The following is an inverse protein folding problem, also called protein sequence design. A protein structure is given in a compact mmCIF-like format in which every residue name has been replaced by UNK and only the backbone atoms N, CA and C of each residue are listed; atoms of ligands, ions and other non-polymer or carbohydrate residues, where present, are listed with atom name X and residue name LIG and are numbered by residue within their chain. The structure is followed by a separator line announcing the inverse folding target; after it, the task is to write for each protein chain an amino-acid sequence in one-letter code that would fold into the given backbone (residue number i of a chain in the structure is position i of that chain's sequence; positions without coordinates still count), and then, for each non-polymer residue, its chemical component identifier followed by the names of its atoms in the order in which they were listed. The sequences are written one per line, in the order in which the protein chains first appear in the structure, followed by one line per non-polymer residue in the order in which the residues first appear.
data_IF_703415364552
#
_entry.id   IF_703415364552
#
_cell.length_a   1.000
_cell.length_b   1.000
_cell.length_c   1.000
_cell.angle_alpha   90.00
_cell.angle_beta   90.00
_cell.angle_gamma   90.00
#
_symmetry.space_group_name_H-M   'P 1'
#
loop_
_entity.id
_entity.type
_entity.pdbx_description
1 polymer ?
#
# COMPACT_ATOMS: atom_id res chain seq x y z
N UNK A 1 -39.22 -68.04 2.11
CA UNK A 1 -39.92 -67.13 2.95
C UNK A 1 -39.96 -65.30 3.13
N UNK A 2 -39.83 -64.79 1.87
CA UNK A 2 -39.72 -63.37 0.85
C UNK A 2 -40.92 -62.51 1.63
N UNK A 3 -41.04 -60.99 1.60
CA UNK A 3 -41.33 -60.01 1.72
C UNK A 3 -40.62 -58.87 0.78
N UNK A 4 -41.56 -58.20 0.25
CA UNK A 4 -40.94 -57.50 -0.67
C UNK A 4 -41.15 -56.17 -0.35
N UNK A 5 -40.43 -55.20 -0.75
CA UNK A 5 -40.59 -53.57 -1.33
C UNK A 5 -42.26 -52.92 -1.71
N UNK A 6 -42.01 -52.18 -0.67
CA UNK A 6 -42.97 -50.99 -0.84
C UNK A 6 -42.83 -49.17 -0.55
N UNK A 7 -42.21 -48.55 -0.82
CA UNK A 7 -42.16 -47.17 -0.47
C UNK A 7 -42.95 -45.97 -0.23
N UNK A 8 -42.70 -45.41 0.42
CA UNK A 8 -43.58 -43.96 0.10
C UNK A 8 -42.52 -43.30 0.80
N UNK A 9 -41.71 -42.16 -0.21
CA UNK A 9 -41.14 -41.11 -0.49
C UNK A 9 -42.07 -39.72 0.34
N UNK A 10 -41.53 -38.92 1.10
CA UNK A 10 -42.11 -37.39 1.04
C UNK A 10 -40.92 -36.78 1.11
N UNK A 11 -40.35 -35.87 0.61
CA UNK A 11 -39.28 -34.90 0.70
C UNK A 11 -39.88 -33.52 1.08
N UNK A 12 -39.80 -32.98 1.91
CA UNK A 12 -40.83 -31.40 2.39
C UNK A 12 -39.70 -30.80 1.53
N UNK A 13 -40.30 -30.05 0.16
CA UNK A 13 -39.81 -28.88 -0.53
C UNK A 13 -40.22 -27.61 0.47
N UNK A 14 -39.30 -27.36 0.95
CA UNK A 14 -39.86 -25.52 1.50
C UNK A 14 -39.13 -24.68 0.10
N UNK A 15 -40.63 -24.39 -0.47
CA UNK A 15 -40.60 -23.24 -1.29
C UNK A 15 -40.57 -21.85 -0.58
N UNK A 16 -39.26 -21.76 -0.92
CA UNK A 16 -39.14 -19.70 -0.83
C UNK A 16 -39.37 -18.96 -2.00
N UNK A 17 -40.27 -17.89 -2.21
CA UNK A 17 -40.44 -16.93 -3.43
C UNK A 17 -39.83 -16.21 -4.23
N UNK A 18 -39.48 -16.55 -5.00
CA UNK A 18 -38.60 -15.93 -6.14
C UNK A 18 -38.94 -13.95 -6.45
N UNK A 19 -37.77 -13.76 -6.20
CA UNK A 19 -37.84 -12.15 -6.57
C UNK A 19 -37.11 -12.34 -7.82
N UNK A 20 -38.17 -10.86 -8.19
CA UNK A 20 -37.71 -10.19 -9.80
C UNK A 20 -36.67 -9.44 -10.49
N UNK A 21 -36.24 -8.96 -10.92
CA UNK A 21 -34.74 -8.11 -10.69
C UNK A 21 -34.96 -6.55 -11.50
N UNK A 22 -34.87 -5.40 -10.63
CA UNK A 22 -34.44 -4.11 -10.91
C UNK A 22 -34.93 -3.72 -12.17
N UNK A 23 -34.58 -2.41 -11.64
CA UNK A 23 -34.10 -0.89 -12.67
C UNK A 23 -33.18 -0.46 -12.83
N UNK A 24 -31.68 -0.36 -13.04
CA UNK A 24 -31.03 0.41 -13.06
C UNK A 24 -30.87 1.80 -13.09
N UNK A 25 -30.04 2.54 -12.21
CA UNK A 25 -29.45 3.45 -11.90
C UNK A 25 -28.73 3.61 -12.40
N UNK A 26 -28.30 4.91 -13.58
CA UNK A 26 -27.67 5.16 -14.45
C UNK A 26 -26.65 6.84 -13.13
N UNK A 27 -25.45 6.45 -12.84
CA UNK A 27 -25.20 8.11 -12.09
C UNK A 27 -23.99 8.95 -13.26
N UNK A 28 -24.42 9.95 -13.95
CA UNK A 28 -23.71 10.66 -14.75
C UNK A 28 -22.60 11.15 -14.05
N UNK A 29 -21.65 11.55 -13.81
CA UNK A 29 -20.13 11.84 -13.23
C UNK A 29 -20.07 12.99 -14.24
N UNK A 30 -20.37 14.56 -13.77
CA UNK A 30 -20.22 15.37 -14.74
C UNK A 30 -18.57 16.17 -14.08
N UNK A 31 -17.02 16.49 -14.86
CA UNK A 31 -15.83 17.10 -13.58
C UNK A 31 -16.23 18.28 -13.77
N UNK A 32 -15.90 19.33 -12.82
CA UNK A 32 -15.65 20.54 -12.40
C UNK A 32 -14.06 20.72 -13.83
N UNK A 33 -14.59 22.00 -14.42
CA UNK A 33 -13.75 22.77 -15.19
C UNK A 33 -12.49 23.63 -14.13
N UNK A 34 -11.57 23.25 -14.57
CA UNK A 34 -10.46 24.29 -14.55
C UNK A 34 -10.09 25.51 -15.12
N UNK A 35 -9.93 26.35 -14.30
CA UNK A 35 -10.01 28.21 -14.60
C UNK A 35 -9.18 28.76 -13.14
N UNK A 36 -8.32 28.97 -13.13
CA UNK A 36 -7.60 30.09 -13.85
C UNK A 36 -6.28 30.44 -13.24
N UNK A 37 -5.35 31.07 -14.51
CA UNK A 37 -3.86 30.84 -14.14
C UNK A 37 -3.35 33.02 -14.59
N UNK A 38 -2.99 33.08 -12.81
CA UNK A 38 -2.88 34.53 -12.50
C UNK A 38 -1.04 34.47 -12.49
N UNK A 39 -0.69 35.23 -14.07
CA UNK A 39 0.55 35.58 -14.54
C UNK A 39 0.74 37.31 -14.26
N UNK A 40 1.51 37.90 -13.94
CA UNK A 40 1.72 39.46 -13.68
C UNK A 40 3.61 39.38 -13.37
N UNK A 41 3.57 39.42 -14.75
CA UNK A 41 5.10 40.78 -14.93
C UNK A 41 5.35 41.89 -14.43
N UNK A 42 5.88 42.77 -14.82
CA UNK A 42 7.29 42.65 -14.52
C UNK A 42 7.69 44.00 -13.87
N UNK A 43 9.01 44.49 -13.66
CA UNK A 43 9.53 45.69 -13.91
C UNK A 43 11.06 45.67 -12.62
N UNK A 44 12.11 46.06 -13.58
CA UNK A 44 13.40 46.26 -13.98
C UNK A 44 13.55 47.47 -14.14
N UNK A 45 14.05 48.49 -13.31
CA UNK A 45 14.56 49.98 -13.95
C UNK A 45 16.09 50.06 -13.54
N UNK A 46 17.13 50.25 -13.98
CA UNK A 46 18.55 50.58 -14.00
C UNK A 46 19.14 51.79 -14.19
N UNK A 47 20.00 51.97 -13.68
CA UNK A 47 20.86 53.25 -13.92
C UNK A 47 20.96 54.60 -14.25
N UNK A 48 21.67 55.17 -13.88
CA UNK A 48 23.52 55.30 -13.12
C UNK A 48 23.70 56.86 -12.52
N UNK A 49 24.84 56.77 -11.79
CA UNK A 49 25.81 57.84 -12.10
C UNK A 49 25.83 59.11 -11.39
N UNK A 50 26.83 59.36 -10.22
CA UNK A 50 27.30 60.92 -10.00
C UNK A 50 28.45 60.42 -9.33
N UNK A 51 30.11 61.19 -9.97
CA UNK A 51 31.11 60.79 -9.41
C UNK A 51 31.41 62.01 -8.88
N UNK A 52 31.63 62.37 -7.50
CA UNK A 52 32.69 63.61 -6.85
C UNK A 52 33.80 63.19 -5.92
N UNK A 53 34.84 63.94 -5.98
CA UNK A 53 36.34 63.88 -5.58
C UNK A 53 36.37 64.04 -3.60
N UNK A 54 37.60 63.43 -3.61
CA UNK A 54 38.17 63.40 -2.05
C UNK A 54 38.18 64.56 -1.36
N UNK A 55 38.56 64.57 0.13
CA UNK A 55 39.61 64.51 0.89
C UNK A 55 38.93 63.71 2.36
N UNK A 56 39.87 62.56 1.97
CA UNK A 56 40.27 62.03 3.67
C UNK A 56 40.69 63.19 4.58
N UNK A 57 39.94 62.78 6.26
CA UNK A 57 40.45 63.24 7.21
C UNK A 57 41.33 62.03 8.01
N UNK A 58 42.54 61.74 8.53
CA UNK A 58 42.92 60.70 9.53
C UNK A 58 42.05 61.19 10.82
N UNK A 59 41.63 60.49 11.47
CA UNK A 59 41.94 60.40 13.03
C UNK A 59 41.57 59.55 13.68
N UNK A 60 42.07 59.00 14.66
CA UNK A 60 42.32 57.42 15.51
C UNK A 60 41.09 56.97 16.15
N UNK A 61 41.04 56.37 16.70
CA UNK A 61 40.30 54.88 17.35
C UNK A 61 39.28 55.11 17.59
N UNK A 62 38.67 53.56 17.49
CA UNK A 62 38.30 52.62 18.45
C UNK A 62 37.75 51.28 17.93
N UNK A 63 38.35 50.46 18.80
CA UNK A 63 38.16 49.21 18.56
C UNK A 63 37.13 48.48 18.60
N UNK A 64 36.88 48.17 16.84
CA UNK A 64 35.51 47.55 16.90
C UNK A 64 35.94 46.37 16.93
N UNK A 65 35.03 45.75 17.93
CA UNK A 65 35.21 44.46 18.16
C UNK A 65 34.25 43.72 17.18
N UNK A 66 34.45 43.10 16.28
CA UNK A 66 34.18 42.47 15.19
C UNK A 66 33.25 41.15 15.81
N UNK A 67 32.08 41.81 16.45
CA UNK A 67 31.20 40.76 16.95
C UNK A 67 30.81 39.83 15.82
N UNK A 68 31.44 38.39 15.57
CA UNK A 68 31.08 37.66 14.88
C UNK A 68 29.37 37.39 15.11
N UNK A 69 28.77 37.71 14.17
CA UNK A 69 27.14 37.17 14.26
C UNK A 69 27.08 35.40 14.21
N UNK A 70 27.33 34.97 15.11
CA UNK A 70 26.74 33.43 15.21
C UNK A 70 25.55 33.60 14.82
N UNK A 71 24.99 33.06 13.34
CA UNK A 71 23.72 33.23 13.45
C UNK A 71 23.05 31.91 13.89
N UNK A 72 22.54 31.50 14.95
CA UNK A 72 22.19 30.86 15.84
C UNK A 72 21.01 29.69 14.17
N UNK A 73 21.24 28.72 13.92
CA UNK A 73 20.74 27.85 12.69
C UNK A 73 19.56 27.51 13.77
N UNK A 74 18.36 28.16 13.50
CA UNK A 74 17.23 26.85 13.68
C UNK A 74 17.06 26.09 14.13
N UNK A 75 16.92 25.08 15.05
CA UNK A 75 16.87 23.40 14.91
C UNK A 75 15.92 22.88 13.79
N UNK A 76 16.33 22.95 12.54
CA UNK A 76 15.11 22.23 11.82
C UNK A 76 14.46 20.38 12.56
N UNK A 77 13.31 20.72 12.68
CA UNK A 77 12.50 20.25 13.42
C UNK A 77 12.43 18.66 12.19
N UNK A 78 13.10 17.42 12.37
CA UNK A 78 12.60 16.21 11.41
C UNK A 78 11.18 15.96 11.78
N UNK A 79 10.77 15.93 10.33
CA UNK A 79 8.84 15.29 10.23
C UNK A 79 8.47 13.66 10.69
N UNK A 80 8.04 13.33 10.90
CA UNK A 80 7.75 11.90 11.61
C UNK A 80 8.26 11.56 10.24
N UNK A 81 8.84 9.92 9.98
CA UNK A 81 8.48 8.76 9.35
C UNK A 81 6.88 8.66 9.30
N UNK A 82 6.16 8.55 9.96
CA UNK A 82 4.51 8.10 9.43
C UNK A 82 4.31 9.48 8.55
N UNK A 83 4.68 10.20 8.26
CA UNK A 83 4.50 11.59 7.28
C UNK A 83 5.20 11.00 6.68
N UNK A 84 6.40 10.82 5.99
CA UNK A 84 7.42 10.95 5.53
C UNK A 84 6.31 9.47 4.14
N UNK A 85 6.39 8.19 4.95
CA UNK A 85 6.35 6.77 4.13
C UNK A 85 4.82 7.47 3.97
N UNK A 86 4.01 7.52 4.64
CA UNK A 86 2.84 7.55 4.30
C UNK A 86 1.92 6.12 4.52
N UNK A 87 0.90 5.71 3.95
CA UNK A 87 0.52 4.68 3.88
C UNK A 87 0.89 3.28 3.04
N UNK A 88 1.77 2.70 3.70
CA UNK A 88 2.43 1.47 3.14
C UNK A 88 1.67 0.23 2.82
N UNK A 89 2.06 -0.04 1.99
CA UNK A 89 1.44 -1.77 1.02
C UNK A 89 1.94 -2.57 1.32
N UNK A 90 1.69 -3.61 1.84
CA UNK A 90 2.81 -4.94 1.81
C UNK A 90 2.39 -5.78 0.71
N UNK A 91 3.04 -6.21 -0.47
CA UNK A 91 2.91 -7.08 -1.85
C UNK A 91 3.62 -8.55 -1.15
N UNK A 92 3.28 -9.63 -1.26
CA UNK A 92 3.84 -10.58 -1.08
C UNK A 92 4.11 -11.66 -2.11
N UNK A 93 5.69 -11.87 -2.31
CA UNK A 93 5.63 -12.48 -3.67
C UNK A 93 6.17 -14.19 -2.80
N UNK A 94 5.53 -14.98 -3.46
CA UNK A 94 6.42 -16.29 -2.90
C UNK A 94 7.27 -16.76 -3.91
N UNK A 95 8.42 -17.54 -3.40
CA UNK A 95 9.43 -18.00 -3.55
C UNK A 95 8.98 -19.63 -4.07
N UNK A 96 8.95 -19.85 -4.80
CA UNK A 96 8.93 -21.55 -4.82
C UNK A 96 10.11 -22.39 -4.61
N UNK A 97 11.36 -22.11 -4.79
CA UNK A 97 12.82 -22.59 -4.81
C UNK A 97 13.16 -22.91 -3.00
N UNK A 98 12.65 -21.42 -2.42
CA UNK A 98 13.12 -21.10 -1.14
C UNK A 98 11.84 -21.69 -0.31
N UNK A 99 10.84 -21.84 -0.82
CA UNK A 99 9.39 -22.04 0.02
C UNK A 99 9.66 -20.67 1.10
N UNK A 100 9.82 -19.55 0.78
CA UNK A 100 9.31 -18.50 1.39
C UNK A 100 9.26 -17.63 1.14
N UNK A 101 8.46 -16.12 1.74
CA UNK A 101 7.80 -14.72 0.94
C UNK A 101 8.77 -13.94 0.90
N UNK A 102 8.83 -12.82 -0.01
CA UNK A 102 9.73 -12.05 -0.07
C UNK A 102 8.26 -10.63 0.07
N UNK A 103 8.42 -9.52 0.38
CA UNK A 103 7.70 -8.45 1.09
C UNK A 103 8.31 -7.48 0.19
N UNK A 104 7.51 -6.64 -0.71
CA UNK A 104 7.60 -5.59 -1.48
C UNK A 104 6.79 -4.60 -0.55
N UNK A 105 7.47 -3.55 -0.33
CA UNK A 105 6.51 -2.34 -0.09
C UNK A 105 5.93 -1.33 -1.05
N UNK A 106 4.53 -1.11 -1.55
CA UNK A 106 3.94 -0.58 -2.16
C UNK A 106 3.35 0.77 -1.34
N UNK A 107 2.71 1.67 -1.93
CA UNK A 107 2.12 2.66 -1.22
C UNK A 107 2.09 4.16 -2.01
N UNK A 108 1.73 5.50 -1.87
CA UNK A 108 1.49 6.89 -2.71
C UNK A 108 2.81 7.41 -2.30
N UNK A 109 3.62 6.93 -1.17
CA UNK A 109 5.12 7.62 -1.26
C UNK A 109 5.83 6.48 -1.67
N UNK A 110 5.57 5.71 -2.26
CA UNK A 110 6.60 4.79 -2.58
C UNK A 110 8.02 4.57 -1.86
N UNK A 111 7.31 4.01 -0.50
CA UNK A 111 8.23 3.61 0.51
C UNK A 111 9.36 2.60 0.27
N UNK A 112 10.32 3.07 0.63
CA UNK A 112 11.87 1.94 0.29
C UNK A 112 12.63 2.13 1.45
N UNK A 113 13.20 0.80 1.48
CA UNK A 113 14.24 0.33 2.47
C UNK A 113 15.37 1.97 2.29
N UNK A 114 15.89 2.11 2.98
CA UNK A 114 17.28 2.89 2.41
C UNK A 114 18.58 2.50 3.07
N UNK A 115 18.41 1.75 4.14
CA UNK A 115 18.98 0.46 4.53
C UNK A 115 19.36 -0.64 4.29
N UNK A 116 19.95 -1.39 3.92
CA UNK A 116 20.46 -2.74 3.60
C UNK A 116 20.11 -3.98 4.42
N UNK A 117 20.09 -3.28 5.93
CA UNK A 117 19.85 -3.85 6.67
C UNK A 117 18.21 -4.00 6.91
N UNK A 118 17.64 -3.01 6.37
CA UNK A 118 15.90 -2.82 6.11
C UNK A 118 15.51 -4.26 4.80
N UNK A 119 16.24 -4.01 3.71
CA UNK A 119 15.96 -4.78 2.72
C UNK A 119 16.42 -6.46 2.90
N UNK A 120 16.97 -6.87 3.76
CA UNK A 120 17.21 -8.40 4.39
C UNK A 120 16.05 -8.44 4.90
N UNK A 121 15.45 -7.79 6.09
CA UNK A 121 14.47 -8.03 6.57
C UNK A 121 13.22 -8.47 5.99
N UNK A 122 13.06 -7.78 5.18
CA UNK A 122 11.88 -8.19 3.98
C UNK A 122 11.90 -9.33 2.94
N UNK A 123 13.12 -10.17 3.00
CA UNK A 123 13.43 -11.51 2.43
C UNK A 123 13.13 -12.20 3.12
N UNK A 124 13.18 -13.84 2.71
CA UNK A 124 13.18 -15.08 3.07
C UNK A 124 12.13 -15.28 4.18
N UNK A 125 10.97 -14.27 4.25
CA UNK A 125 9.92 -14.78 5.34
C UNK A 125 9.44 -15.95 5.50
N UNK A 126 8.96 -16.60 6.30
CA UNK A 126 8.73 -17.97 6.74
C UNK A 126 6.97 -17.70 6.43
N UNK A 127 6.17 -18.73 6.12
CA UNK A 127 4.83 -18.70 6.25
C UNK A 127 4.24 -19.01 6.81
N UNK A 128 3.17 -18.02 7.61
CA UNK A 128 2.42 -17.40 8.52
C UNK A 128 2.87 -17.07 9.78
N UNK A 129 3.72 -16.59 9.61
CA UNK A 129 4.87 -15.89 10.42
C UNK A 129 4.31 -13.95 10.53
N UNK A 130 4.55 -13.25 11.44
CA UNK A 130 4.49 -12.19 12.01
C UNK A 130 5.63 -11.54 12.30
N UNK A 131 6.11 -10.31 11.34
CA UNK A 131 7.30 -9.85 11.93
C UNK A 131 7.49 -8.39 11.50
N UNK A 132 7.69 -7.66 12.40
CA UNK A 132 8.16 -5.79 12.51
C UNK A 132 9.23 -5.21 11.88
N UNK A 133 9.26 -4.60 11.04
CA UNK A 133 10.66 -4.14 10.23
C UNK A 133 10.08 -2.23 10.49
N UNK A 134 11.08 -1.53 10.80
CA UNK A 134 11.31 -0.60 10.85
C UNK A 134 12.02 0.20 9.69
N UNK A 135 11.32 1.02 9.23
CA UNK A 135 11.26 1.83 8.52
C UNK A 135 11.91 3.04 8.73
N UNK A 136 13.30 3.36 8.93
CA UNK A 136 13.96 4.66 9.48
C UNK A 136 14.83 5.44 7.96
N UNK A 137 14.90 6.73 8.30
CA UNK A 137 15.39 7.48 7.37
C UNK A 137 16.18 8.76 8.46
N UNK A 138 17.46 8.93 7.59
CA UNK A 138 18.06 10.06 8.88
C UNK A 138 17.76 11.45 8.75
N UNK A 139 16.71 11.43 7.66
CA UNK A 139 15.84 12.58 7.40
C UNK A 139 14.32 12.67 8.21
N UNK A 140 14.28 11.50 8.73
CA UNK A 140 12.62 11.68 10.10
C UNK A 140 12.67 10.94 11.07
N UNK A 141 11.88 11.52 11.87
CA UNK A 141 12.14 10.81 13.21
C UNK A 141 10.46 11.39 14.03
N UNK A 142 9.75 10.41 14.66
CA UNK A 142 10.30 9.07 15.11
C UNK A 142 10.29 7.98 13.98
N UNK A 143 10.79 6.83 14.13
CA UNK A 143 10.74 5.53 13.12
C UNK A 143 9.45 5.54 12.54
N UNK A 144 8.47 4.50 11.87
CA UNK A 144 7.47 4.19 11.02
C UNK A 144 8.33 2.59 11.38
N UNK A 145 6.87 1.76 12.20
CA UNK A 145 7.23 0.20 12.38
C UNK A 145 5.80 -0.13 10.99
N UNK A 146 6.44 -1.42 10.83
CA UNK A 146 5.46 -2.11 9.84
C UNK A 146 5.61 -3.55 10.26
N UNK A 147 4.04 -3.89 10.41
CA UNK A 147 3.85 -5.29 11.03
C UNK A 147 3.68 -6.17 9.41
N UNK A 148 4.25 -7.07 9.28
CA UNK A 148 4.81 -7.89 8.58
C UNK A 148 3.46 -9.29 8.72
N UNK A 149 1.78 -9.53 8.18
CA UNK A 149 1.39 -10.57 8.51
C UNK A 149 1.60 -11.41 7.57
N UNK A 150 2.71 -12.23 7.56
CA UNK A 150 3.27 -13.32 5.92
C UNK A 150 1.84 -14.42 6.03
N UNK A 151 1.42 -14.59 4.75
CA UNK A 151 0.50 -15.66 4.30
C UNK A 151 1.11 -16.92 4.57
N UNK A 152 -0.24 -17.89 4.54
CA UNK A 152 0.77 -19.28 3.99
C UNK A 152 1.02 -19.83 2.56
N UNK A 153 1.86 -20.26 2.57
CA UNK A 153 2.41 -20.83 1.35
C UNK A 153 1.41 -21.36 0.10
N UNK A 154 1.93 -20.95 -1.11
CA UNK A 154 0.21 -21.01 -2.40
C UNK A 154 0.75 -22.57 -2.26
N UNK A 155 1.50 -23.51 -1.86
CA UNK A 155 1.25 -25.05 -2.09
C UNK A 155 0.46 -25.58 -1.40
N UNK A 156 -0.20 -24.60 -0.18
CA UNK A 156 -1.07 -25.20 0.38
C UNK A 156 -2.15 -25.35 -0.12
N UNK A 157 -2.44 -24.77 -0.91
CA UNK A 157 -3.90 -24.51 -1.74
C UNK A 157 -3.95 -24.97 -3.03
N UNK A 158 -5.35 -25.65 -3.50
CA UNK A 158 -5.38 -26.39 -4.93
C UNK A 158 -6.80 -26.26 -5.29
N UNK A 159 -6.50 -25.75 -6.35
CA UNK A 159 -8.31 -24.93 -7.14
C UNK A 159 -8.39 -26.30 -8.03
N UNK A 160 -9.56 -27.15 -7.19
CA UNK A 160 -10.22 -28.33 -8.41
C UNK A 160 -11.55 -28.14 -8.83
N UNK A 161 -11.77 -28.64 -10.01
CA UNK A 161 -13.13 -28.87 -10.37
C UNK A 161 -14.12 -29.75 -9.54
N UNK A 162 -14.83 -29.39 -9.57
CA UNK A 162 -16.12 -29.92 -8.58
C UNK A 162 -17.42 -30.64 -9.43
N UNK A 163 -17.38 -30.12 -11.20
CA UNK A 163 -17.91 -30.53 -11.81
C UNK A 163 -18.58 -31.89 -12.01
N UNK A 164 -20.23 -32.57 -11.54
CA UNK A 164 -20.15 -33.82 -12.15
C UNK A 164 -20.17 -34.19 -14.14
N UNK A 165 -19.29 -35.35 -14.27
CA UNK A 165 -19.47 -35.51 -15.61
C UNK A 165 -20.81 -35.18 -16.30
N UNK A 166 -21.51 -35.31 -15.69
CA UNK A 166 -23.09 -36.16 -16.20
C UNK A 166 -23.79 -34.36 -16.37
N UNK A 167 -23.10 -33.30 -15.75
CA UNK A 167 -23.87 -32.01 -16.36
C UNK A 167 -22.33 -30.91 -16.62
N UNK A 168 -21.49 -31.28 -17.59
CA UNK A 168 -20.15 -30.78 -17.46
C UNK A 168 -20.47 -29.80 -19.16
N UNK A 169 -21.08 -30.39 -19.68
CA UNK A 169 -21.66 -29.79 -20.68
C UNK A 169 -22.61 -28.43 -20.14
N UNK A 170 -22.84 -28.08 -19.09
CA UNK A 170 -23.95 -27.10 -18.81
C UNK A 170 -23.54 -26.17 -17.35
N UNK A 171 -22.63 -26.72 -16.47
CA UNK A 171 -22.10 -26.61 -15.32
C UNK A 171 -20.87 -26.39 -15.04
N UNK A 172 -20.48 -25.26 -14.47
CA UNK A 172 -18.93 -25.25 -14.01
C UNK A 172 -18.98 -25.21 -12.03
N UNK A 173 -18.37 -26.18 -11.55
CA UNK A 173 -17.74 -26.02 -10.27
C UNK A 173 -16.51 -25.73 -9.59
N UNK A 174 -15.96 -25.27 -8.91
CA UNK A 174 -14.89 -24.68 -8.67
C UNK A 174 -14.90 -24.45 -7.66
N UNK A 175 -13.68 -25.24 -6.87
CA UNK A 175 -13.45 -25.12 -5.60
C UNK A 175 -12.20 -25.25 -4.88
N UNK A 176 -11.81 -24.19 -4.22
CA UNK A 176 -10.64 -24.28 -3.03
C UNK A 176 -10.26 -25.44 -2.27
N UNK A 177 -9.63 -26.06 -2.61
CA UNK A 177 -9.15 -27.13 -0.87
C UNK A 177 -7.52 -26.86 -0.59
N UNK A 178 -8.03 -26.85 0.80
CA UNK A 178 -6.59 -26.55 1.98
C UNK A 178 -6.11 -27.64 1.81
N UNK A 179 -5.11 -28.26 1.33
CA UNK A 179 -4.44 -29.97 1.14
C UNK A 179 -3.13 -29.87 2.51
N UNK A 180 -2.51 -28.98 3.22
CA UNK A 180 -1.76 -29.02 4.00
C UNK A 180 -2.58 -27.66 5.46
N UNK A 181 -2.49 -28.48 6.14
CA UNK A 181 -2.57 -27.01 7.59
C UNK A 181 -1.13 -26.11 7.80
N UNK A 182 -1.81 -25.49 7.88
CA UNK A 182 -1.06 -24.13 8.37
C UNK A 182 -2.06 -23.27 9.74
N UNK A 183 -0.57 -22.75 9.65
CA UNK A 183 -0.91 -21.75 11.37
C UNK A 183 -1.78 -20.27 11.07
N UNK A 184 -2.02 -19.85 9.95
CA UNK A 184 -2.57 -18.56 10.06
C UNK A 184 -4.32 -18.12 10.48
N UNK A 185 -4.51 -17.35 10.38
CA UNK A 185 -5.76 -17.57 10.44
C UNK A 185 -6.55 -17.50 9.39
N UNK A 186 -7.22 -18.40 9.57
CA UNK A 186 -8.47 -19.00 7.70
C UNK A 186 -9.30 -17.91 7.38
N UNK A 187 -10.03 -16.76 8.87
CA UNK A 187 -10.92 -16.05 8.36
C UNK A 187 -10.14 -14.86 8.12
N UNK A 188 -8.89 -14.51 7.75
CA UNK A 188 -8.49 -13.76 6.93
C UNK A 188 -8.27 -14.00 5.64
N UNK A 189 -8.73 -15.21 5.32
CA UNK A 189 -8.25 -15.88 3.80
C UNK A 189 -9.91 -15.49 3.04
N UNK A 190 -9.64 -14.77 1.89
CA UNK A 190 -11.00 -14.41 0.97
C UNK A 190 -10.47 -15.26 -0.36
N UNK A 191 -11.53 -15.82 -1.22
CA UNK A 191 -11.00 -16.84 -2.40
C UNK A 191 -12.08 -15.57 -3.30
N UNK A 192 -11.69 -15.45 -4.50
CA UNK A 192 -12.53 -14.44 -5.75
C UNK A 192 -12.49 -15.38 -6.77
N UNK A 193 -13.35 -15.54 -7.13
CA UNK A 193 -13.26 -15.77 -8.52
C UNK A 193 -14.53 -14.86 -9.82
N UNK A 194 -13.37 -14.90 -10.75
CA UNK A 194 -13.96 -14.00 -12.19
C UNK A 194 -13.65 -15.19 -13.54
N UNK A 195 -14.99 -15.52 -13.66
CA UNK A 195 -15.07 -15.99 -15.07
C UNK A 195 -15.86 -15.65 -16.09
N UNK A 196 -15.25 -15.85 -17.13
CA UNK A 196 -15.67 -14.69 -18.50
C UNK A 196 -16.07 -15.67 -19.37
N UNK A 197 -17.27 -15.06 -19.93
CA UNK A 197 -18.04 -15.70 -21.31
C UNK A 197 -16.57 -16.37 -22.53
#
# INVERSE_FOLDING_TARGET
QGTTDDGLDTTEIVLLPQTDPLPARTTEFTPPSISERGNGSSETTYLPGANLTTPAPSTLGFASNTTTSTEIATPQTKPSCDEKFGNVTVRYIYDDSSKNFNANLEGDKKPKCEHTDCEKELKNLPECSQKNVTLSNGSCTPDKIINLDVPPGTHNFNLTNCTPDIEANTSICLEWKIKNKFTCDIQKISYNYRCTP
#
